data_IF_013077648240
#
_entry.id   IF_013077648240
#
_cell.length_a   1.000
_cell.length_b   1.000
_cell.length_c   1.000
_cell.angle_alpha   90.00
_cell.angle_beta   90.00
_cell.angle_gamma   90.00
#
_symmetry.space_group_name_H-M   'P 1'
#
loop_
_entity.id
_entity.type
_entity.pdbx_description
1 polymer ?
#
# COMPACT_ATOMS: atom_id res chain seq x y z
N UNK A 1 -40.61 -57.53 9.40
CA UNK A 1 -39.80 -58.43 10.51
C UNK A 1 -39.02 -57.62 10.89
N UNK A 2 -38.99 -56.39 12.12
CA UNK A 2 -39.14 -56.54 13.55
C UNK A 2 -37.83 -57.35 14.03
N UNK A 3 -37.14 -56.54 14.55
CA UNK A 3 -36.28 -56.58 15.54
C UNK A 3 -36.12 -55.86 16.03
N UNK A 4 -36.40 -55.33 17.32
CA UNK A 4 -35.80 -54.45 18.40
C UNK A 4 -34.88 -54.55 19.31
N UNK A 5 -34.37 -53.67 20.29
CA UNK A 5 -33.77 -53.97 21.56
C UNK A 5 -31.89 -53.51 21.12
N UNK A 6 -31.18 -52.75 22.20
CA UNK A 6 -31.52 -52.18 23.30
C UNK A 6 -30.48 -51.29 23.65
N UNK A 7 -30.51 -50.15 23.91
CA UNK A 7 -30.20 -49.40 25.45
C UNK A 7 -28.89 -49.68 25.96
N UNK A 8 -27.80 -48.39 26.21
CA UNK A 8 -28.03 -47.80 27.36
C UNK A 8 -27.44 -46.62 27.99
N UNK A 9 -26.91 -45.48 28.15
CA UNK A 9 -26.08 -44.73 28.79
C UNK A 9 -24.54 -44.51 28.66
N UNK A 10 -24.18 -43.26 28.57
CA UNK A 10 -24.22 -42.00 29.90
C UNK A 10 -23.13 -42.27 30.21
N UNK A 11 -22.40 -41.60 30.62
CA UNK A 11 -21.35 -41.21 30.85
C UNK A 11 -20.58 -39.13 31.30
N UNK A 12 -20.85 -38.48 32.17
CA UNK A 12 -20.94 -37.09 31.90
C UNK A 12 -19.37 -37.14 32.91
N UNK A 13 -18.32 -35.76 33.58
CA UNK A 13 -17.20 -35.25 33.61
C UNK A 13 -16.49 -35.77 33.17
N UNK A 14 -15.22 -34.85 33.25
CA UNK A 14 -15.08 -33.55 33.85
C UNK A 14 -13.89 -32.74 33.64
N UNK A 15 -13.68 -31.64 33.25
CA UNK A 15 -12.59 -30.66 33.60
C UNK A 15 -11.09 -31.16 33.73
N UNK A 16 -10.19 -30.32 33.09
CA UNK A 16 -9.01 -30.59 33.66
C UNK A 16 -8.37 -28.52 33.20
N UNK A 17 -8.44 -27.42 33.97
CA UNK A 17 -7.54 -26.34 34.03
C UNK A 17 -6.08 -27.20 33.86
N UNK A 18 -5.32 -26.48 33.00
CA UNK A 18 -3.82 -25.88 33.38
C UNK A 18 -3.41 -24.53 33.16
N UNK A 19 -3.72 -24.20 34.60
CA UNK A 19 -2.61 -22.71 34.66
C UNK A 19 -0.90 -23.03 34.27
N UNK A 20 -0.67 -22.50 33.38
CA UNK A 20 0.57 -22.51 33.13
C UNK A 20 1.16 -21.05 33.25
N UNK A 21 1.07 -19.85 34.16
CA UNK A 21 2.51 -19.33 34.19
C UNK A 21 3.56 -18.85 34.55
N UNK A 22 4.13 -18.47 33.72
CA UNK A 22 5.77 -18.03 33.42
C UNK A 22 5.86 -16.99 33.44
N UNK A 23 6.48 -16.20 34.71
CA UNK A 23 6.25 -14.74 35.22
C UNK A 23 7.91 -14.70 35.08
N UNK A 24 7.86 -13.06 34.39
CA UNK A 24 8.81 -12.48 34.86
C UNK A 24 10.25 -11.82 33.97
N UNK A 25 10.22 -11.07 32.94
CA UNK A 25 11.19 -9.34 33.68
C UNK A 25 10.62 -8.83 32.70
N UNK A 26 10.03 -7.82 33.76
CA UNK A 26 9.47 -6.12 32.97
C UNK A 26 10.91 -5.40 33.55
N UNK A 27 11.65 -5.30 32.84
CA UNK A 27 12.75 -4.11 33.17
C UNK A 27 11.91 -2.65 32.55
N UNK A 28 11.33 -2.15 34.03
CA UNK A 28 11.27 -0.54 34.26
C UNK A 28 12.42 0.00 34.29
N UNK A 29 12.85 0.85 32.74
CA UNK A 29 13.56 1.94 33.05
C UNK A 29 12.70 2.93 33.58
N UNK A 30 13.08 3.05 35.15
CA UNK A 30 12.49 4.31 35.24
C UNK A 30 13.90 5.52 35.52
N UNK A 31 13.06 6.29 34.68
CA UNK A 31 13.32 7.84 33.91
C UNK A 31 13.35 8.99 35.13
N UNK A 32 14.10 8.87 36.10
CA UNK A 32 14.38 10.16 36.76
C UNK A 32 14.85 11.29 36.16
N UNK A 33 13.62 12.17 36.22
CA UNK A 33 13.68 13.81 35.98
C UNK A 33 14.41 14.39 36.88
N UNK A 34 15.60 14.84 37.01
CA UNK A 34 16.21 15.81 37.59
C UNK A 34 16.15 16.89 36.93
N UNK A 35 15.29 18.23 37.25
CA UNK A 35 15.46 18.98 36.55
C UNK A 35 16.20 19.92 37.39
N UNK A 36 17.51 20.83 36.41
CA UNK A 36 17.68 22.09 37.13
C UNK A 36 19.01 22.42 35.96
N UNK A 37 18.43 23.54 35.31
CA UNK A 37 19.80 24.30 34.76
C UNK A 37 19.89 24.39 33.49
N UNK A 38 20.16 25.54 32.96
CA UNK A 38 20.30 25.59 31.51
C UNK A 38 21.78 25.60 30.99
N UNK A 39 21.91 24.53 29.27
CA UNK A 39 22.92 24.43 28.67
C UNK A 39 22.86 23.69 27.87
N UNK A 40 22.94 23.41 26.72
CA UNK A 40 22.65 22.74 25.07
C UNK A 40 22.96 21.63 25.06
N UNK A 41 22.49 20.35 25.22
CA UNK A 41 22.86 19.38 25.43
C UNK A 41 23.38 18.56 24.12
N UNK A 42 24.33 18.28 24.44
CA UNK A 42 25.67 17.67 24.04
C UNK A 42 25.42 16.06 24.00
N UNK A 43 24.89 15.26 22.99
CA UNK A 43 24.59 14.00 22.98
C UNK A 43 25.94 13.46 22.52
N UNK A 44 26.73 12.68 23.56
CA UNK A 44 27.83 11.78 23.44
C UNK A 44 27.79 10.27 23.40
N UNK A 45 27.27 9.73 21.95
CA UNK A 45 27.26 8.01 21.60
C UNK A 45 28.98 7.68 21.93
N UNK A 46 28.79 6.88 22.86
CA UNK A 46 29.90 6.49 23.72
C UNK A 46 30.19 4.83 22.91
N UNK A 47 30.53 4.90 21.69
CA UNK A 47 31.18 3.56 20.83
C UNK A 47 32.20 2.73 21.35
N UNK A 48 32.71 2.37 21.60
CA UNK A 48 33.81 1.19 21.79
C UNK A 48 34.08 0.30 20.62
N UNK A 49 34.97 0.49 19.63
CA UNK A 49 35.83 -0.20 19.18
C UNK A 49 36.35 0.00 17.50
N UNK A 50 37.37 0.36 17.69
CA UNK A 50 38.42 -0.07 16.36
C UNK A 50 38.25 0.67 15.06
N UNK A 51 39.01 1.82 14.86
CA UNK A 51 39.71 1.80 13.64
C UNK A 51 39.76 3.03 12.98
N UNK A 52 40.30 3.83 12.71
CA UNK A 52 40.79 5.38 12.63
C UNK A 52 39.70 5.43 11.01
N UNK A 53 38.79 6.71 11.18
CA UNK A 53 38.30 7.67 10.24
C UNK A 53 38.51 9.50 10.38
N UNK A 54 38.43 10.24 10.14
CA UNK A 54 38.86 11.73 10.44
C UNK A 54 37.82 12.56 10.66
N UNK A 55 37.58 13.25 11.83
CA UNK A 55 36.22 14.31 12.46
C UNK A 55 35.99 15.06 11.68
N UNK A 56 35.20 15.05 10.07
CA UNK A 56 35.34 16.24 9.88
C UNK A 56 33.78 17.46 10.51
N UNK A 57 34.33 18.14 10.76
CA UNK A 57 33.20 19.17 11.53
C UNK A 57 32.22 19.72 11.02
N UNK A 58 31.14 19.50 10.91
CA UNK A 58 29.95 19.84 10.39
C UNK A 58 29.22 20.81 10.33
N UNK A 59 29.66 22.29 10.16
CA UNK A 59 28.68 23.65 10.88
C UNK A 59 27.79 23.75 10.00
N UNK A 60 26.51 23.72 10.55
CA UNK A 60 24.85 23.92 10.45
C UNK A 60 24.78 25.30 10.48
N UNK A 61 25.00 26.58 9.99
CA UNK A 61 24.41 27.58 9.90
C UNK A 61 22.86 27.52 9.86
N UNK A 62 22.13 28.09 10.65
CA UNK A 62 21.25 28.38 10.01
C UNK A 62 20.64 29.85 9.80
N UNK A 63 20.16 30.23 8.92
CA UNK A 63 19.56 31.32 9.00
C UNK A 63 18.52 31.85 9.80
N UNK A 64 18.96 33.40 10.10
CA UNK A 64 17.97 34.42 10.87
C UNK A 64 16.19 34.64 10.46
N UNK A 65 15.24 34.25 11.06
CA UNK A 65 13.98 34.73 10.77
C UNK A 65 14.14 36.36 11.25
N UNK A 66 14.11 36.68 9.87
CA UNK A 66 13.53 38.20 9.85
C UNK A 66 12.27 38.67 9.97
N UNK A 67 11.97 39.57 11.06
CA UNK A 67 10.57 40.20 11.28
C UNK A 67 10.15 41.04 10.73
N UNK A 68 9.23 41.69 9.71
CA UNK A 68 9.03 42.76 9.53
C UNK A 68 7.22 43.00 9.35
N UNK A 69 6.85 43.56 10.61
CA UNK A 69 5.21 44.56 10.29
C UNK A 69 4.84 45.37 8.92
N UNK A 70 3.70 45.69 8.42
CA UNK A 70 2.81 46.36 8.58
C UNK A 70 2.97 47.40 7.32
N UNK A 71 2.43 47.33 6.56
CA UNK A 71 1.35 48.75 6.27
C UNK A 71 0.27 48.40 4.90
N UNK A 72 -1.19 49.53 5.65
CA UNK A 72 -2.16 49.30 4.68
C UNK A 72 -2.02 49.93 3.59
N UNK A 73 -3.11 49.97 2.80
CA UNK A 73 -3.07 50.61 1.72
C UNK A 73 -4.21 50.27 0.61
N UNK A 74 -5.32 50.43 0.44
CA UNK A 74 -6.25 50.36 -0.67
C UNK A 74 -6.50 51.80 -1.28
N UNK A 75 -6.42 51.51 -2.81
CA UNK A 75 -7.63 52.44 -3.75
C UNK A 75 -8.28 51.53 -4.51
N UNK A 76 -9.13 51.68 -4.73
CA UNK A 76 -10.41 51.62 -5.64
C UNK A 76 -9.92 51.50 -7.11
N UNK A 77 -10.20 50.50 -8.09
CA UNK A 77 -10.46 50.39 -9.18
C UNK A 77 -11.12 49.93 -10.17
N UNK A 78 -11.61 50.27 -10.93
CA UNK A 78 -12.80 50.43 -12.02
C UNK A 78 -12.91 48.63 -12.71
N UNK A 79 -14.71 48.15 -12.21
CA UNK A 79 -14.57 47.20 -12.84
C UNK A 79 -14.17 47.01 -14.43
N UNK A 80 -13.28 45.90 -14.54
CA UNK A 80 -13.62 45.17 -16.11
C UNK A 80 -13.88 43.82 -15.94
N UNK A 81 -14.45 43.18 -16.85
CA UNK A 81 -14.79 41.80 -16.80
C UNK A 81 -13.10 40.91 -16.80
N UNK A 82 -13.24 39.95 -16.14
CA UNK A 82 -11.86 39.49 -16.78
C UNK A 82 -12.14 38.34 -17.81
N UNK A 83 -10.65 38.75 -18.73
CA UNK A 83 -10.45 38.52 -19.49
C UNK A 83 -10.97 37.26 -19.92
N UNK A 84 -12.28 36.26 -20.32
CA UNK A 84 -12.27 35.02 -20.95
C UNK A 84 -10.98 34.05 -20.89
N UNK A 85 -11.05 33.17 -20.04
CA UNK A 85 -9.52 32.16 -19.95
C UNK A 85 -9.89 31.94 -21.32
N UNK A 86 -8.45 31.53 -22.07
CA UNK A 86 -8.79 30.13 -23.98
C UNK A 86 -9.09 29.32 -22.89
N UNK A 87 -10.16 29.05 -23.36
CA UNK A 87 -10.85 27.26 -22.99
C UNK A 87 -10.21 26.21 -24.09
N UNK A 88 -9.18 26.55 -23.60
CA UNK A 88 -8.09 25.01 -23.56
C UNK A 88 -8.92 23.82 -24.05
N UNK A 89 -10.14 23.50 -25.17
CA UNK A 89 -10.63 22.13 -25.58
C UNK A 89 -10.02 21.20 -25.09
N UNK A 90 -10.02 20.42 -23.74
CA UNK A 90 -10.12 19.07 -23.63
C UNK A 90 -11.05 18.35 -25.14
N UNK A 91 -10.34 17.48 -25.09
CA UNK A 91 -11.27 16.66 -26.08
C UNK A 91 -12.54 16.42 -25.38
N UNK A 92 -13.69 15.78 -26.02
CA UNK A 92 -14.61 15.54 -25.13
C UNK A 92 -14.37 14.09 -24.70
N UNK A 93 -15.12 13.84 -23.49
CA UNK A 93 -15.10 12.66 -22.20
C UNK A 93 -15.82 11.22 -23.40
N UNK A 94 -14.95 10.67 -24.00
CA UNK A 94 -15.08 9.57 -24.28
C UNK A 94 -15.19 8.54 -23.57
N UNK A 95 -15.57 8.62 -22.29
CA UNK A 95 -16.08 7.78 -21.16
C UNK A 95 -15.86 6.02 -20.72
N UNK A 96 -15.22 5.65 -22.03
CA UNK A 96 -15.36 4.13 -22.06
C UNK A 96 -14.13 3.20 -21.81
N UNK A 97 -13.34 4.30 -22.17
CA UNK A 97 -11.57 2.78 -22.76
C UNK A 97 -10.32 2.94 -21.44
N UNK A 98 -10.64 3.52 -20.00
CA UNK A 98 -9.62 3.48 -19.24
C UNK A 98 -9.42 2.03 -18.60
N UNK A 99 -8.10 1.57 -18.62
CA UNK A 99 -7.67 0.61 -18.45
C UNK A 99 -6.26 0.15 -17.37
N UNK A 100 -6.56 -0.66 -17.05
CA UNK A 100 -5.27 -0.74 -16.26
C UNK A 100 -4.85 -2.52 -16.50
N UNK A 101 -3.34 -2.18 -17.57
CA UNK A 101 -3.16 -3.55 -17.96
C UNK A 101 -4.00 -4.51 -19.01
N UNK A 102 -4.95 -3.65 -19.58
CA UNK A 102 -5.97 -3.89 -20.71
C UNK A 102 -7.39 -4.15 -20.06
N UNK A 103 -7.28 -4.42 -18.64
CA UNK A 103 -8.43 -4.52 -17.93
C UNK A 103 -9.25 -2.59 -17.84
N UNK A 104 -10.64 -3.27 -18.03
CA UNK A 104 -11.72 -1.74 -17.74
C UNK A 104 -11.39 -1.72 -16.27
N UNK A 105 -11.54 -0.61 -16.08
CA UNK A 105 -11.94 0.09 -14.60
C UNK A 105 -12.63 1.48 -14.70
N UNK A 106 -13.23 1.36 -13.63
CA UNK A 106 -14.50 2.55 -13.80
C UNK A 106 -14.90 2.65 -12.87
N UNK A 107 -15.92 3.66 -11.92
CA UNK A 107 -16.21 3.86 -10.76
C UNK A 107 -15.91 3.69 -9.36
N UNK A 108 -15.93 2.84 -8.66
CA UNK A 108 -14.86 2.67 -7.40
C UNK A 108 -14.20 1.68 -7.43
N UNK A 109 -12.83 1.79 -7.26
CA UNK A 109 -11.36 1.20 -7.40
C UNK A 109 -10.33 0.98 -6.46
N UNK A 110 -9.84 -0.10 -5.78
CA UNK A 110 -8.83 -0.22 -4.34
C UNK A 110 -7.87 -0.82 -5.38
N UNK A 111 -6.55 -0.23 -5.92
CA UNK A 111 -5.64 -1.04 -6.50
C UNK A 111 -4.25 -1.21 -5.11
N UNK A 112 -4.45 -2.37 -5.24
CA UNK A 112 -3.76 -3.29 -4.39
C UNK A 112 -2.17 -3.81 -5.00
N UNK A 113 -1.44 -2.90 -4.77
CA UNK A 113 -0.08 -2.74 -5.78
C UNK A 113 1.60 -3.31 -5.12
N UNK A 114 1.81 -4.35 -5.52
CA UNK A 114 3.51 -4.66 -5.01
C UNK A 114 4.28 -3.56 -5.60
N UNK A 115 5.08 -3.29 -4.19
CA UNK A 115 6.39 -2.15 -4.18
C UNK A 115 7.57 -3.18 -3.84
N UNK A 116 7.93 -4.32 -3.11
CA UNK A 116 8.34 -5.02 -2.75
C UNK A 116 9.94 -4.99 -3.48
N UNK A 117 10.80 -5.27 -3.14
CA UNK A 117 12.34 -5.29 -3.63
C UNK A 117 12.33 -5.87 -5.38
N UNK A 118 11.94 -7.37 -5.36
CA UNK A 118 12.04 -7.76 -6.54
C UNK A 118 11.51 -7.42 -7.76
N UNK A 119 10.07 -5.71 -7.84
CA UNK A 119 9.74 -5.40 -8.24
C UNK A 119 10.48 -4.29 -9.43
N UNK A 120 11.73 -4.26 -8.57
CA UNK A 120 12.81 -3.72 -9.16
C UNK A 120 14.01 -4.31 -10.30
N UNK A 121 13.50 -5.85 -10.34
CA UNK A 121 14.14 -6.80 -11.16
C UNK A 121 13.66 -6.02 -12.54
N UNK A 122 15.14 -5.81 -13.83
CA UNK A 122 14.65 -5.11 -15.04
C UNK A 122 14.57 -6.09 -15.96
N UNK A 123 13.22 -6.98 -15.74
CA UNK A 123 12.94 -8.31 -16.69
C UNK A 123 12.23 -7.99 -18.28
N UNK A 124 11.51 -6.55 -17.78
CA UNK A 124 9.98 -6.40 -18.72
C UNK A 124 10.71 -5.75 -20.45
N UNK A 125 12.06 -6.33 -20.55
CA UNK A 125 12.60 -5.09 -21.93
C UNK A 125 11.97 -4.07 -21.87
N UNK A 126 12.58 -3.29 -23.35
CA UNK A 126 12.53 -1.75 -23.47
C UNK A 126 10.96 -1.40 -23.53
N UNK A 127 10.89 -0.17 -23.12
CA UNK A 127 9.95 0.73 -22.83
C UNK A 127 9.69 2.11 -22.87
N UNK A 128 8.37 2.71 -22.89
CA UNK A 128 8.81 4.15 -22.73
C UNK A 128 8.18 4.16 -21.12
N UNK A 129 8.80 5.64 -20.41
CA UNK A 129 8.12 5.43 -19.28
C UNK A 129 6.83 6.82 -18.81
N UNK A 130 6.52 7.03 -18.30
CA UNK A 130 5.27 7.88 -18.13
C UNK A 130 5.34 9.66 -18.40
N UNK A 131 6.23 9.52 -18.88
CA UNK A 131 6.86 10.96 -18.98
C UNK A 131 7.01 10.59 -21.01
N UNK A 132 6.59 9.50 -21.60
CA UNK A 132 6.59 9.12 -23.17
C UNK A 132 8.74 8.83 -23.57
N UNK A 133 9.63 8.80 -22.36
CA UNK A 133 10.55 8.60 -22.70
C UNK A 133 10.77 7.25 -23.28
N UNK A 134 12.20 6.68 -24.01
CA UNK A 134 12.31 5.62 -24.68
C UNK A 134 13.48 4.67 -23.45
N UNK A 135 12.54 3.51 -22.44
CA UNK A 135 13.77 2.99 -21.71
C UNK A 135 14.51 1.88 -22.39
N UNK A 136 15.87 1.71 -22.19
CA UNK A 136 16.31 0.58 -22.85
C UNK A 136 16.29 -0.65 -21.84
N UNK A 137 15.90 -0.84 -20.64
CA UNK A 137 15.33 -1.65 -19.83
C UNK A 137 14.29 -0.57 -18.51
N UNK A 138 13.15 -1.37 -18.39
CA UNK A 138 11.85 -1.02 -17.41
C UNK A 138 12.30 -2.05 -16.07
N UNK A 139 12.70 -1.49 -14.98
CA UNK A 139 11.86 -2.43 -13.80
C UNK A 139 10.39 -2.79 -13.99
N UNK A 140 9.94 -4.09 -13.05
CA UNK A 140 8.53 -4.17 -13.05
C UNK A 140 7.77 -2.89 -12.32
N UNK A 141 8.22 -2.34 -11.60
CA UNK A 141 7.87 -1.12 -10.74
C UNK A 141 7.68 -0.04 -11.81
N UNK A 142 8.93 0.16 -12.66
CA UNK A 142 8.91 1.12 -13.87
C UNK A 142 7.65 1.35 -14.61
N UNK A 143 7.25 -0.13 -15.26
CA UNK A 143 6.16 -0.44 -15.97
C UNK A 143 5.18 -0.18 -15.03
N UNK A 144 5.02 -0.72 -13.75
CA UNK A 144 3.58 -0.52 -13.10
C UNK A 144 3.20 0.80 -12.97
N UNK A 145 4.13 1.81 -12.69
CA UNK A 145 4.17 3.68 -12.72
C UNK A 145 3.72 3.77 -13.71
N UNK A 146 4.13 3.88 -15.15
CA UNK A 146 3.74 3.76 -16.47
C UNK A 146 2.33 3.37 -16.64
N UNK A 147 1.73 2.14 -16.11
CA UNK A 147 0.70 2.27 -16.18
C UNK A 147 -0.67 2.52 -15.44
N UNK A 148 -0.24 3.02 -14.27
CA UNK A 148 -1.21 3.73 -13.01
C UNK A 148 -0.83 4.94 -13.36
N UNK A 149 -0.05 5.64 -13.47
CA UNK A 149 -0.55 6.97 -14.06
C UNK A 149 -1.08 6.90 -15.36
N UNK A 150 -0.88 6.26 -16.72
CA UNK A 150 -1.21 6.72 -17.59
C UNK A 150 -3.33 6.23 -17.59
N UNK A 151 -3.67 5.24 -16.49
CA UNK A 151 -4.77 4.69 -15.83
C UNK A 151 -5.76 6.44 -15.07
N UNK A 152 -4.62 6.88 -14.53
CA UNK A 152 -5.35 7.59 -14.00
C UNK A 152 -5.09 9.04 -14.62
N UNK A 153 -4.35 9.19 -15.33
CA UNK A 153 -4.62 10.32 -16.46
C UNK A 153 -6.03 10.18 -17.09
N UNK A 154 -6.75 8.87 -17.75
CA UNK A 154 -7.39 8.69 -18.31
C UNK A 154 -8.87 8.29 -17.54
N UNK A 155 -9.16 8.03 -16.74
CA UNK A 155 -10.27 7.95 -16.41
C UNK A 155 -11.25 9.41 -15.76
N UNK A 156 -12.21 9.56 -15.77
CA UNK A 156 -13.00 10.21 -15.57
C UNK A 156 -13.44 10.84 -14.34
N UNK A 157 -13.52 12.23 -13.61
CA UNK A 157 -13.66 12.41 -12.45
C UNK A 157 -14.59 11.88 -11.66
N UNK A 158 -15.53 11.24 -11.82
CA UNK A 158 -16.36 10.63 -11.25
C UNK A 158 -15.64 9.18 -10.34
N UNK A 159 -14.86 8.95 -11.21
CA UNK A 159 -13.63 7.74 -10.64
C UNK A 159 -13.20 8.01 -9.14
N UNK A 160 -13.72 7.28 -8.16
CA UNK A 160 -13.47 6.91 -6.63
C UNK A 160 -12.14 6.13 -6.33
N UNK A 161 -10.97 6.23 -6.09
CA UNK A 161 -10.23 5.05 -5.79
C UNK A 161 -9.47 5.63 -4.55
N UNK A 162 -8.56 4.23 -4.24
CA UNK A 162 -7.47 4.26 -3.47
C UNK A 162 -6.22 3.46 -3.74
N UNK A 163 -5.22 3.61 -3.30
CA UNK A 163 -3.72 2.89 -3.70
C UNK A 163 -3.21 2.02 -2.30
N UNK A 164 -3.59 0.69 -2.26
CA UNK A 164 -2.90 0.25 -0.72
C UNK A 164 -1.62 -0.32 -1.73
N UNK A 165 -0.40 0.17 -0.64
CA UNK A 165 1.27 -0.56 -1.30
C UNK A 165 1.16 -1.11 -0.24
N UNK A 166 2.14 -2.96 -1.04
CA UNK A 166 2.53 -3.70 -0.30
C UNK A 166 4.19 -3.27 0.58
N UNK A 167 3.89 -2.46 1.35
CA UNK A 167 4.84 -1.57 2.01
C UNK A 167 5.11 -2.87 2.81
N UNK A 168 6.12 -3.80 3.09
CA UNK A 168 6.92 -4.77 4.01
C UNK A 168 8.01 -4.19 4.41
N UNK A 169 8.16 -3.96 6.04
CA UNK A 169 9.47 -3.70 6.96
C UNK A 169 9.21 -3.61 8.11
N UNK A 170 10.34 -3.47 8.66
CA UNK A 170 10.11 -2.75 10.15
C UNK A 170 10.69 -1.35 10.03
N UNK A 171 9.83 -0.42 9.91
CA UNK A 171 10.20 1.39 10.59
C UNK A 171 9.80 0.83 11.76
N UNK A 172 11.23 1.46 12.38
CA UNK A 172 11.04 0.93 13.91
C UNK A 172 10.11 2.19 14.67
N UNK A 173 9.14 3.19 13.62
CA UNK A 173 8.30 3.86 14.53
C UNK A 173 7.09 3.43 13.37
N UNK A 174 6.99 2.59 12.35
CA UNK A 174 5.40 2.67 11.94
C UNK A 174 5.00 0.85 12.37
N UNK A 175 4.05 0.34 12.59
CA UNK A 175 3.84 -0.92 12.22
C UNK A 175 4.11 -1.81 10.93
N UNK A 176 4.94 -2.19 10.93
CA UNK A 176 5.18 -3.10 9.44
C UNK A 176 3.82 -3.26 8.53
N UNK A 177 3.22 -1.94 8.29
CA UNK A 177 1.96 -2.60 7.50
C UNK A 177 1.83 -1.85 6.22
N UNK A 178 1.26 -2.23 5.26
CA UNK A 178 0.40 -1.67 4.25
C UNK A 178 0.33 -0.43 4.22
N UNK A 179 1.01 0.25 3.45
CA UNK A 179 0.74 1.92 3.81
C UNK A 179 -0.62 2.35 2.06
N UNK A 180 -1.53 2.67 2.22
CA UNK A 180 -2.56 3.30 1.78
C UNK A 180 -2.28 4.79 1.22
N UNK A 181 -2.27 5.07 0.52
CA UNK A 181 -2.00 6.31 0.07
C UNK A 181 -2.59 7.49 0.40
N UNK A 182 -3.91 7.27 0.69
CA UNK A 182 -5.52 8.27 1.36
C UNK A 182 -5.92 7.84 2.39
N UNK A 183 -5.86 6.22 2.40
CA UNK A 183 -6.97 5.17 3.35
C UNK A 183 -7.92 5.17 3.03
N UNK A 184 -8.97 5.88 2.18
CA UNK A 184 -10.17 5.96 2.05
C UNK A 184 -10.44 6.13 0.42
N UNK A 185 -11.47 5.65 -0.24
CA UNK A 185 -11.71 6.19 -1.55
C UNK A 185 -12.00 7.87 -1.52
N UNK A 186 -11.46 7.99 -2.23
CA UNK A 186 -11.23 9.81 -3.15
C UNK A 186 -11.63 9.82 -4.63
N UNK A 187 -12.40 10.69 -4.70
CA UNK A 187 -12.84 11.29 -5.98
C UNK A 187 -11.84 11.87 -6.40
N UNK A 188 -11.39 11.18 -8.20
CA UNK A 188 -10.60 11.42 -9.03
C UNK A 188 -10.67 13.05 -9.60
N UNK A 189 -10.81 14.03 -9.19
CA UNK A 189 -10.70 15.69 -9.20
C UNK A 189 -9.27 15.40 -9.84
N UNK A 190 -9.02 16.61 -10.73
CA UNK A 190 -7.69 17.11 -11.11
C UNK A 190 -6.83 17.16 -10.34
N UNK A 191 -6.94 17.95 -9.03
CA UNK A 191 -6.01 18.04 -7.98
C UNK A 191 -5.49 16.48 -7.26
N UNK A 192 -6.72 15.91 -6.82
CA UNK A 192 -6.61 14.68 -6.48
C UNK A 192 -5.62 13.83 -7.75
N UNK A 193 -5.73 13.75 -8.88
CA UNK A 193 -5.12 13.00 -9.65
C UNK A 193 -3.72 13.29 -9.85
N UNK A 194 -3.64 14.58 -9.75
CA UNK A 194 -2.02 15.60 -10.02
C UNK A 194 -1.47 14.89 -8.70
N UNK A 195 -2.37 14.65 -7.52
CA UNK A 195 -1.27 14.46 -5.94
C UNK A 195 -1.12 12.82 -6.30
N UNK A 196 -2.20 11.85 -6.96
CA UNK A 196 -1.70 10.15 -6.70
C UNK A 196 -0.49 10.27 -7.77
N UNK A 197 -0.49 11.34 -9.08
CA UNK A 197 0.20 10.67 -9.96
C UNK A 197 1.85 11.17 -9.56
N UNK A 198 1.72 11.86 -8.51
CA UNK A 198 3.09 12.09 -7.56
C UNK A 198 3.38 11.49 -6.82
N UNK A 199 2.09 10.56 -5.94
CA UNK A 199 2.30 9.89 -5.21
C UNK A 199 2.81 8.61 -5.80
N UNK A 200 2.11 8.16 -6.88
CA UNK A 200 3.29 6.74 -7.77
C UNK A 200 4.59 7.14 -8.28
N UNK A 201 4.76 8.58 -8.85
CA UNK A 201 5.97 8.33 -9.31
C UNK A 201 7.38 8.64 -8.07
N UNK A 202 6.66 9.35 -7.08
CA UNK A 202 7.73 8.81 -5.78
C UNK A 202 8.07 7.69 -5.22
N UNK A 203 6.73 6.72 -5.13
CA UNK A 203 6.74 5.82 -4.70
C UNK A 203 8.19 4.91 -4.89
N UNK A 204 8.70 4.31 -3.77
CA UNK A 204 10.08 3.28 -3.50
C UNK A 204 10.06 1.98 -2.95
N UNK A 205 10.97 1.09 -3.42
CA UNK A 205 11.06 -0.47 -3.32
C UNK A 205 10.59 -0.10 -1.81
N UNK A 206 10.36 -1.78 -1.31
CA UNK A 206 10.13 -2.12 0.32
C UNK A 206 10.34 -3.30 0.10
N UNK A 207 10.69 -3.77 1.65
CA UNK A 207 11.33 -4.94 2.35
C UNK A 207 9.95 -6.39 2.15
N UNK A 208 9.77 -7.20 1.37
CA UNK A 208 8.63 -8.07 1.61
C UNK A 208 8.03 -7.27 0.90
N UNK A 209 6.48 -8.98 0.87
CA UNK A 209 5.69 -8.93 0.36
C UNK A 209 4.33 -9.40 1.02
N UNK A 210 3.65 -8.13 1.97
CA UNK A 210 2.78 -8.66 2.66
C UNK A 210 1.03 -8.75 2.41
N UNK A 211 1.05 -9.23 1.53
CA UNK A 211 -0.16 -9.45 0.19
C UNK A 211 -1.13 -10.28 1.23
N UNK A 212 -1.07 -10.96 2.77
CA UNK A 212 -1.68 -11.22 3.57
C UNK A 212 -2.98 -10.26 4.09
N UNK A 213 -2.30 -9.02 4.66
CA UNK A 213 -2.29 -7.58 5.06
C UNK A 213 -3.48 -6.75 4.20
N UNK A 214 -2.67 -6.78 3.17
CA UNK A 214 -2.30 -5.79 2.01
C UNK A 214 -4.11 -5.86 0.96
N UNK A 215 -4.25 -7.08 1.29
CA UNK A 215 -5.83 -7.65 0.85
C UNK A 215 -6.69 -7.85 1.82
N UNK A 216 -6.18 -8.08 3.23
CA UNK A 216 -7.39 -8.17 4.05
C UNK A 216 -7.89 -6.55 4.21
N UNK A 217 -6.76 -5.65 4.26
CA UNK A 217 -7.41 -4.08 4.07
C UNK A 217 -7.85 -3.69 3.28
N UNK A 218 -8.04 -4.32 1.85
CA UNK A 218 -8.18 -3.71 1.15
C UNK A 218 -10.34 -4.46 0.88
N UNK A 219 -10.06 -5.53 1.85
CA UNK A 219 -11.25 -6.41 1.96
C UNK A 219 -12.11 -5.28 3.32
N UNK A 220 -11.70 -5.09 4.53
CA UNK A 220 -12.18 -4.45 5.59
C UNK A 220 -12.04 -2.83 5.38
N UNK A 221 -11.33 -2.43 5.14
CA UNK A 221 -11.42 -0.79 5.35
C UNK A 221 -12.17 -0.03 4.03
N UNK A 222 -12.17 -0.20 2.90
CA UNK A 222 -13.08 -0.06 1.52
C UNK A 222 -14.53 -0.75 1.77
N UNK A 223 -15.31 0.50 1.27
CA UNK A 223 -16.95 -0.14 1.13
C UNK A 223 -17.32 -1.45 0.30
N UNK A 224 -18.05 -2.07 0.74
CA UNK A 224 -18.27 -3.66 -0.06
C UNK A 224 -19.23 -3.48 -1.41
N UNK A 225 -19.39 -1.99 -1.95
CA UNK A 225 -19.81 -1.83 -3.15
C UNK A 225 -19.04 -1.05 -4.20
N UNK A 226 -17.59 -1.72 -4.19
CA UNK A 226 -16.51 -1.53 -5.20
C UNK A 226 -16.51 -1.83 -6.30
N UNK A 227 -16.59 -1.26 -7.50
CA UNK A 227 -16.58 -1.89 -8.76
C UNK A 227 -15.76 -2.85 -9.53
N UNK A 228 -14.32 -2.76 -8.78
CA UNK A 228 -12.94 -3.37 -8.80
C UNK A 228 -12.28 -3.29 -8.03
N UNK A 229 -11.57 -4.47 -7.65
CA UNK A 229 -10.81 -4.73 -6.91
C UNK A 229 -9.38 -5.56 -7.76
N UNK A 230 -8.21 -4.40 -7.97
CA UNK A 230 -7.05 -4.88 -8.83
C UNK A 230 -5.67 -5.33 -7.76
N UNK A 231 -5.55 -6.45 -7.75
CA UNK A 231 -4.17 -6.89 -6.99
C UNK A 231 -2.94 -7.66 -7.94
N UNK A 232 -1.93 -6.59 -8.08
CA UNK A 232 -0.71 -6.71 -8.59
C UNK A 232 0.79 -6.86 -7.95
N UNK A 233 1.28 -7.98 -8.44
CA UNK A 233 2.56 -8.64 -7.70
C UNK A 233 3.93 -9.46 -8.53
N UNK A 234 4.85 -9.69 -8.06
CA UNK A 234 5.36 -10.22 -8.65
C UNK A 234 6.32 -11.37 -7.98
N UNK A 235 5.35 -11.41 -6.98
CA UNK A 235 6.16 -12.60 -5.91
C UNK A 235 4.82 -13.22 -5.24
N UNK A 236 5.20 -14.44 -4.57
CA UNK A 236 4.64 -14.81 -3.33
C UNK A 236 4.33 -14.14 -1.90
N UNK A 237 3.77 -14.40 -1.67
CA UNK A 237 3.25 -13.61 -0.12
C UNK A 237 4.82 -13.78 0.63
N UNK A 238 5.20 -12.94 1.28
CA UNK A 238 6.39 -13.12 2.13
C UNK A 238 6.86 -12.00 2.76
N UNK A 239 7.07 -11.92 4.49
CA UNK A 239 7.25 -11.37 4.92
C UNK A 239 8.30 -11.16 5.45
N UNK A 240 8.90 -9.34 5.66
CA UNK A 240 9.68 -9.10 6.36
C UNK A 240 10.28 -9.44 7.84
N UNK A 241 10.86 -9.94 8.22
CA UNK A 241 11.34 -9.71 9.48
C UNK A 241 10.92 -11.36 10.49
N UNK A 242 12.19 -11.59 10.54
CA UNK A 242 11.49 -13.40 11.20
C UNK A 242 10.94 -13.31 12.83
N UNK A 243 9.98 -12.44 12.95
CA UNK A 243 8.99 -12.93 14.46
C UNK A 243 7.86 -13.65 13.97
N UNK A 244 6.96 -13.95 15.04
CA UNK A 244 5.88 -14.50 15.45
C UNK A 244 4.65 -14.45 14.81
N UNK A 245 4.88 -14.15 13.56
CA UNK A 245 3.98 -13.96 12.63
C UNK A 245 3.26 -14.89 11.52
N UNK A 246 4.00 -16.40 12.07
CA UNK A 246 3.75 -17.99 10.90
C UNK A 246 2.46 -17.95 10.43
N UNK A 247 1.71 -17.50 10.12
CA UNK A 247 0.52 -17.45 9.26
C UNK A 247 0.28 -16.86 8.46
N UNK A 248 0.62 -15.47 8.48
CA UNK A 248 1.03 -14.21 7.75
C UNK A 248 1.58 -14.38 5.96
N UNK A 249 2.44 -15.37 6.03
CA UNK A 249 3.97 -15.37 5.62
C UNK A 249 4.18 -16.52 4.69
N UNK A 250 2.55 -17.16 4.34
CA UNK A 250 2.38 -18.52 3.45
C UNK A 250 1.20 -18.07 2.24
N UNK A 251 1.33 -18.83 1.14
CA UNK A 251 0.48 -18.46 0.06
C UNK A 251 -0.56 -18.99 0.63
N UNK A 252 -0.94 -20.37 1.34
CA UNK A 252 -1.76 -20.68 1.76
C UNK A 252 -2.96 -20.14 2.17
N UNK A 253 -2.29 -19.20 3.40
CA UNK A 253 -2.95 -18.02 4.45
C UNK A 253 -3.96 -17.41 3.41
N UNK A 254 -3.36 -16.47 2.40
CA UNK A 254 -3.98 -15.86 1.50
C UNK A 254 -5.28 -16.67 0.55
N UNK A 255 -5.10 -17.66 0.69
CA UNK A 255 -5.79 -18.43 -0.59
C UNK A 255 -7.05 -19.22 0.06
N UNK A 256 -6.71 -19.60 1.58
CA UNK A 256 -7.93 -19.93 2.84
C UNK A 256 -8.57 -18.48 2.75
N UNK A 257 -8.24 -17.77 3.79
CA UNK A 257 -8.56 -16.49 4.27
C UNK A 257 -9.21 -15.66 3.64
N UNK A 258 -8.88 -15.18 2.52
CA UNK A 258 -9.25 -14.27 1.38
C UNK A 258 -10.64 -14.20 0.93
N UNK A 259 -10.83 -15.52 0.15
CA UNK A 259 -12.47 -15.76 -0.23
C UNK A 259 -13.33 -15.27 1.32
N UNK A 260 -12.97 -15.77 1.90
CA UNK A 260 -14.41 -15.72 3.37
C UNK A 260 -14.48 -13.53 3.33
N UNK A 261 -12.74 -12.91 3.22
CA UNK A 261 -13.14 -11.78 3.59
C UNK A 261 -13.95 -11.12 2.33
N UNK A 262 -13.55 -11.74 1.06
CA UNK A 262 -13.86 -10.92 0.07
C UNK A 262 -15.50 -11.16 -0.33
N UNK A 263 -16.24 -12.39 0.26
CA UNK A 263 -17.58 -12.36 0.28
C UNK A 263 -18.11 -11.39 0.02
N UNK A 264 -18.61 -10.57 0.86
CA UNK A 264 -19.38 -9.72 0.65
C UNK A 264 -19.23 -8.50 0.00
N UNK A 265 -18.10 -7.85 -0.79
CA UNK A 265 -17.62 -7.66 -1.88
C UNK A 265 -18.23 -8.00 -3.65
N UNK A 266 -17.69 -9.80 -3.39
CA UNK A 266 -18.38 -10.45 -4.47
C UNK A 266 -19.65 -10.33 -4.51
N UNK A 267 -20.97 -10.50 -3.42
CA UNK A 267 -22.05 -10.15 -3.30
C UNK A 267 -22.59 -9.22 -4.10
N UNK A 268 -21.89 -8.16 -3.69
CA UNK A 268 -22.13 -6.75 -4.14
C UNK A 268 -21.77 -6.13 -5.81
N UNK A 269 -21.11 -7.30 -6.45
CA UNK A 269 -20.75 -7.54 -7.85
C UNK A 269 -19.09 -6.91 -7.94
N UNK A 270 -18.73 -6.18 -6.75
CA UNK A 270 -17.25 -6.18 -7.40
C UNK A 270 -16.34 -7.25 -8.24
N UNK A 271 -15.87 -6.87 -9.67
CA UNK A 271 -14.88 -7.57 -10.01
C UNK A 271 -13.35 -7.84 -9.82
N UNK A 272 -12.77 -8.73 -9.56
CA UNK A 272 -11.48 -8.93 -9.33
C UNK A 272 -10.55 -8.85 -10.15
N UNK A 273 -9.26 -8.58 -10.12
CA UNK A 273 -8.58 -8.41 -11.26
C UNK A 273 -7.00 -9.15 -10.20
N UNK A 274 -6.54 -10.01 -11.05
CA UNK A 274 -5.14 -10.17 -10.49
C UNK A 274 -4.06 -10.35 -11.96
N UNK A 275 -3.26 -9.15 -11.58
CA UNK A 275 -2.03 -8.95 -12.53
C UNK A 275 -0.68 -9.38 -11.67
N UNK A 276 -0.24 -10.51 -12.53
CA UNK A 276 1.52 -11.01 -12.43
C UNK A 276 2.28 -10.31 -12.76
N UNK A 277 3.22 -9.68 -12.88
CA UNK A 277 4.24 -8.94 -13.88
C UNK A 277 5.66 -9.93 -13.30
N UNK A 278 6.66 -10.26 -14.67
CA UNK A 278 7.38 -11.01 -14.26
C UNK A 278 7.29 -12.66 -14.86
N UNK A 279 8.47 -13.10 -14.76
CA UNK A 279 8.81 -14.35 -14.96
C UNK A 279 9.05 -15.41 -13.67
N UNK A 280 8.83 -15.19 -12.77
CA UNK A 280 8.96 -16.16 -11.93
C UNK A 280 7.98 -17.09 -11.63
N UNK A 281 7.78 -18.26 -11.92
CA UNK A 281 6.48 -19.43 -12.30
C UNK A 281 6.05 -19.56 -10.95
N UNK A 282 6.46 -19.40 -9.91
CA UNK A 282 5.86 -19.91 -8.53
C UNK A 282 4.88 -18.66 -7.87
N UNK A 283 5.47 -17.59 -8.07
CA UNK A 283 4.50 -16.18 -7.93
C UNK A 283 3.24 -16.16 -8.85
N UNK A 284 3.39 -16.68 -10.22
CA UNK A 284 2.10 -17.02 -11.00
C UNK A 284 1.27 -17.85 -11.10
N UNK A 285 1.86 -18.92 -10.34
CA UNK A 285 0.61 -20.31 -10.29
C UNK A 285 -0.08 -19.88 -8.95
N UNK A 286 0.77 -18.91 -8.03
CA UNK A 286 0.03 -18.46 -6.70
C UNK A 286 -1.30 -17.97 -7.25
N UNK A 287 -1.08 -16.30 -8.52
CA UNK A 287 -1.68 -15.68 -8.57
C UNK A 287 -2.84 -15.91 -9.54
N UNK A 288 -2.84 -17.01 -10.28
CA UNK A 288 -3.34 -17.93 -10.98
C UNK A 288 -4.52 -19.03 -10.20
N UNK A 289 -3.80 -19.85 -9.08
CA UNK A 289 -4.53 -20.06 -8.31
C UNK A 289 -5.77 -19.19 -7.89
N UNK A 290 -4.97 -18.28 -7.12
CA UNK A 290 -5.69 -17.01 -6.56
C UNK A 290 -7.06 -16.23 -6.88
N UNK A 291 -6.68 -16.11 -8.06
CA UNK A 291 -7.62 -15.60 -9.53
C UNK A 291 -8.61 -16.65 -9.41
N UNK A 292 -8.41 -17.69 -10.19
CA UNK A 292 -9.66 -19.15 -9.92
C UNK A 292 -10.62 -19.34 -8.74
N UNK A 293 -9.63 -19.71 -7.42
CA UNK A 293 -10.36 -19.34 -6.45
C UNK A 293 -11.84 -18.52 -6.23
N UNK A 294 -11.15 -17.34 -6.76
CA UNK A 294 -12.16 -16.22 -5.92
C UNK A 294 -13.24 -15.74 -7.67
N UNK A 295 -12.89 -16.54 -8.73
CA UNK A 295 -13.71 -16.33 -9.76
C UNK A 295 -13.58 -14.65 -10.74
N UNK A 296 -11.81 -14.03 -10.22
CA UNK A 296 -11.08 -13.26 -10.88
C UNK A 296 -10.48 -13.41 -11.81
N UNK A 297 -10.35 -12.19 -12.81
CA UNK A 297 -9.58 -12.26 -14.45
C UNK A 297 -7.99 -12.39 -13.90
N UNK A 298 -6.97 -12.90 -14.39
CA UNK A 298 -5.98 -13.35 -14.62
C UNK A 298 -5.14 -12.64 -15.95
N UNK A 299 -4.43 -11.91 -15.10
CA UNK A 299 -3.73 -10.77 -16.69
C UNK A 299 -1.98 -11.47 -15.90
N UNK A 300 -1.12 -11.83 -17.04
CA UNK A 300 0.46 -11.71 -17.03
C UNK A 300 1.18 -10.69 -17.64
N UNK A 301 1.83 -10.01 -17.45
CA UNK A 301 2.50 -9.60 -17.81
C UNK A 301 4.32 -9.54 -17.42
#
# INVERSE_FOLDING_TARGET
MKTLLGVNSGFVLAMGCLVGAVATNLAVANVHATSDSGDPKIFRVSGESGADTPSGRLVLRMPAASDQSQTEGSPSGEGGEPPAEPNEGYPDEDSGDSSFFGEQVGGKAVFVIDVSLSMMITDCGAGEDWDGNAQGSMSRLAVVKTELINTLRSVEESFEFDIVWLAGGAHPCKPPNTEAWKGELVQCTRIVRDEAIEAVKNQTMWFGTPTWRALQRACFDYPDDLDVMIHLTDGEPFPYGGGEWGNMTHKEAVLDDFPVWYAAKKEYGCKLVGVHVGTLSKSRDFMEQWCAQNGATFVHR
#
